data_IF_879558766296
#
_entry.id   IF_879558766296
#
_cell.length_a   1.000
_cell.length_b   1.000
_cell.length_c   1.000
_cell.angle_alpha   90.00
_cell.angle_beta   90.00
_cell.angle_gamma   90.00
#
_symmetry.space_group_name_H-M   'P 1'
#
loop_
_entity.id
_entity.type
_entity.pdbx_description
1 polymer ?
#
# COMPACT_ATOMS: atom_id res chain seq x y z
N UNK A 1 1.29 30.27 10.88
CA UNK A 1 1.64 28.99 10.00
C UNK A 1 0.04 27.86 10.60
N UNK A 2 0.31 26.92 10.28
CA UNK A 2 -0.64 25.83 10.56
C UNK A 2 -0.04 24.33 11.04
N UNK A 3 -0.37 23.92 12.41
CA UNK A 3 0.00 22.72 12.81
C UNK A 3 -0.79 22.24 12.63
N UNK A 4 0.28 20.79 12.41
CA UNK A 4 -0.08 19.29 12.29
C UNK A 4 0.61 18.44 13.30
N UNK A 5 -0.60 17.52 14.05
CA UNK A 5 -0.04 16.44 15.04
C UNK A 5 0.76 15.43 14.79
N UNK A 6 2.07 15.12 14.53
CA UNK A 6 2.18 13.99 14.21
C UNK A 6 1.88 12.51 14.35
N UNK A 7 1.32 12.74 15.64
CA UNK A 7 0.00 11.20 16.07
C UNK A 7 -0.94 11.12 14.32
N UNK A 8 -1.62 12.35 14.04
CA UNK A 8 -2.65 12.21 12.97
C UNK A 8 -1.63 11.65 11.93
N UNK A 9 -0.96 12.26 11.59
CA UNK A 9 0.17 11.80 10.13
C UNK A 9 0.05 10.12 10.25
N UNK A 10 1.15 9.97 11.65
CA UNK A 10 1.38 8.55 11.64
C UNK A 10 0.12 7.55 11.77
N UNK A 11 -1.64 7.52 12.11
CA UNK A 11 -2.57 7.50 12.02
C UNK A 11 -2.62 7.15 10.51
N UNK A 12 -2.46 8.19 9.33
CA UNK A 12 -2.74 7.98 8.23
C UNK A 12 -2.15 7.50 7.14
N UNK A 13 -0.80 7.70 7.90
CA UNK A 13 0.28 6.54 6.92
C UNK A 13 -0.07 4.80 7.17
N UNK A 14 -0.23 4.70 8.62
CA UNK A 14 -0.36 3.24 9.03
C UNK A 14 -1.59 2.55 8.11
N UNK A 15 -2.58 3.52 7.96
CA UNK A 15 -4.03 2.74 7.14
C UNK A 15 -3.79 2.82 5.77
N UNK A 16 -2.73 3.60 5.15
CA UNK A 16 -2.06 4.01 3.64
C UNK A 16 -1.67 2.60 3.30
N UNK A 17 -0.57 2.60 4.56
CA UNK A 17 0.37 1.09 4.58
C UNK A 17 -0.51 -0.18 4.20
N UNK A 18 -1.45 -0.47 5.27
CA UNK A 18 -2.55 -1.23 4.95
C UNK A 18 -3.03 -1.49 3.74
N UNK A 19 -3.62 -0.81 3.66
CA UNK A 19 -4.30 -0.54 1.98
C UNK A 19 -3.14 -0.71 0.86
N UNK A 20 -2.50 -0.20 0.50
CA UNK A 20 -1.65 -0.54 0.03
C UNK A 20 -0.66 -1.67 0.09
N UNK A 21 -0.82 -2.44 0.81
CA UNK A 21 -0.43 -3.96 0.80
C UNK A 21 -1.91 -5.20 0.62
N UNK A 22 -2.75 -4.52 0.68
CA UNK A 22 -4.05 -5.36 0.90
C UNK A 22 -5.04 -4.91 -0.84
N UNK A 23 -4.88 -4.20 -1.62
CA UNK A 23 -5.47 -3.69 -2.34
C UNK A 23 -4.63 -2.82 -3.80
N UNK A 24 -4.76 -2.81 -4.71
CA UNK A 24 -4.30 -2.47 -5.56
C UNK A 24 -4.86 -1.92 -6.19
N UNK A 25 -4.79 -0.37 -7.15
CA UNK A 25 -5.01 0.51 -7.27
C UNK A 25 -6.29 0.24 -8.75
N UNK A 26 -7.24 1.27 -8.72
CA UNK A 26 -8.03 0.85 -10.10
C UNK A 26 -7.59 0.29 -11.38
N UNK A 27 -6.62 1.78 -11.67
CA UNK A 27 -5.45 1.47 -12.99
C UNK A 27 -4.69 0.82 -13.18
N UNK A 28 -4.18 0.26 -12.49
CA UNK A 28 -3.54 -1.05 -12.06
C UNK A 28 -4.51 -2.29 -12.59
N UNK A 29 -4.69 -2.48 -11.66
CA UNK A 29 -6.35 -3.48 -11.92
C UNK A 29 -6.99 -3.77 -13.65
N UNK A 30 -7.26 -2.55 -14.00
CA UNK A 30 -7.58 -2.57 -15.66
C UNK A 30 -6.03 -2.75 -16.26
N UNK A 31 -5.57 -2.25 -16.01
CA UNK A 31 -4.22 -2.77 -16.97
C UNK A 31 -3.75 -4.23 -17.33
N UNK A 32 -4.28 -4.87 -15.83
CA UNK A 32 -3.81 -6.02 -16.10
C UNK A 32 -4.65 -6.78 -16.83
N UNK A 33 -6.16 -6.74 -16.58
CA UNK A 33 -7.11 -7.08 -17.16
C UNK A 33 -7.28 -6.89 -18.67
N UNK A 34 -6.96 -5.94 -19.39
CA UNK A 34 -6.59 -5.48 -20.44
C UNK A 34 -5.55 -6.55 -21.19
N UNK A 35 -4.63 -6.79 -20.28
CA UNK A 35 -3.71 -7.68 -20.85
C UNK A 35 -4.17 -8.74 -20.85
N UNK A 36 -4.57 -9.12 -20.30
CA UNK A 36 -5.33 -10.67 -20.10
C UNK A 36 -6.03 -10.84 -21.30
N UNK A 37 -6.87 -10.04 -21.45
CA UNK A 37 -7.43 -10.18 -22.57
C UNK A 37 -6.88 -9.72 -24.17
N UNK A 38 -5.93 -9.51 -23.99
CA UNK A 38 -5.46 -9.64 -25.52
C UNK A 38 -4.04 -10.52 -25.63
N UNK A 39 -3.68 -10.86 -24.51
CA UNK A 39 -2.77 -11.82 -24.25
C UNK A 39 -2.87 -13.45 -25.16
N UNK A 40 -2.06 -13.95 -26.10
CA UNK A 40 -2.55 -15.05 -27.31
C UNK A 40 -1.38 -16.10 -26.26
N UNK A 41 -0.68 -16.29 -26.00
CA UNK A 41 0.15 -16.81 -24.93
C UNK A 41 -0.51 -17.65 -23.91
N UNK A 42 -0.37 -19.39 -24.13
CA UNK A 42 -1.65 -19.88 -22.98
C UNK A 42 -0.96 -19.80 -21.68
N UNK A 43 0.57 -19.44 -21.79
CA UNK A 43 1.53 -19.83 -20.42
C UNK A 43 1.19 -18.58 -19.90
N UNK A 44 1.48 -17.64 -20.73
CA UNK A 44 1.69 -15.72 -20.46
C UNK A 44 -0.48 -15.88 -19.57
N UNK A 45 -1.44 -16.25 -20.34
CA UNK A 45 -2.74 -16.00 -20.12
C UNK A 45 -3.10 -16.74 -18.03
N UNK A 46 -2.39 -18.10 -18.08
CA UNK A 46 -1.97 -18.41 -17.15
C UNK A 46 -1.48 -18.10 -15.62
N UNK A 47 -0.36 -16.85 -16.42
CA UNK A 47 0.33 -16.16 -15.48
C UNK A 47 -0.43 -15.04 -14.62
N UNK A 48 -1.31 -14.58 -16.10
CA UNK A 48 -2.07 -13.44 -15.51
C UNK A 48 -3.54 -13.42 -14.77
N UNK A 49 -3.92 -14.58 -14.94
CA UNK A 49 -5.05 -14.96 -14.46
C UNK A 49 -4.90 -15.48 -12.92
N UNK A 50 -3.41 -15.86 -12.80
CA UNK A 50 -3.38 -15.99 -11.65
C UNK A 50 -2.90 -14.80 -10.29
N UNK A 51 -2.48 -14.18 -11.56
CA UNK A 51 -2.05 -12.10 -10.47
C UNK A 51 -3.66 -11.80 -10.69
N UNK A 52 -4.47 -11.85 -11.23
CA UNK A 52 -5.90 -11.35 -11.05
C UNK A 52 -6.78 -12.08 -9.74
N UNK A 53 -6.54 -13.57 -9.54
CA UNK A 53 -7.17 -14.33 -8.66
C UNK A 53 -6.40 -13.86 -7.41
N UNK A 54 -5.41 -13.62 -7.05
CA UNK A 54 -4.46 -13.24 -6.34
C UNK A 54 -4.72 -11.73 -5.93
N UNK A 55 -4.84 -10.73 -6.76
CA UNK A 55 -5.64 -9.59 -6.09
C UNK A 55 -7.25 -10.01 -5.63
N UNK A 56 -8.05 -10.46 -6.19
CA UNK A 56 -9.64 -10.44 -5.89
C UNK A 56 -9.70 -10.96 -4.44
N UNK A 57 -8.36 -11.93 -4.16
CA UNK A 57 -8.30 -12.77 -3.06
C UNK A 57 -8.05 -11.81 -1.81
N UNK A 58 -6.82 -10.74 -2.35
CA UNK A 58 -6.36 -9.89 -1.42
C UNK A 58 -7.16 -8.65 -1.00
N UNK A 59 -8.13 -8.28 -1.80
CA UNK A 59 -9.55 -7.52 -1.62
C UNK A 59 -10.72 -7.87 -1.05
N UNK A 60 -10.91 -9.13 -1.43
CA UNK A 60 -11.57 -9.77 -0.43
C UNK A 60 -11.82 -10.66 0.98
N UNK A 61 -10.58 -10.80 1.19
CA UNK A 61 -10.39 -11.19 2.05
C UNK A 61 -9.19 -10.08 3.38
N UNK A 62 -9.02 -9.36 2.50
CA UNK A 62 -8.16 -8.41 3.26
C UNK A 62 -6.62 -9.05 3.96
N UNK A 63 -5.51 -9.37 2.62
CA UNK A 63 -4.95 -9.94 2.80
C UNK A 63 -3.56 -9.62 1.88
N UNK A 64 -2.22 -9.69 2.57
CA UNK A 64 -1.52 -8.72 1.77
C UNK A 64 -1.46 -9.62 0.59
N UNK A 65 -1.44 -8.67 -0.70
CA UNK A 65 -1.06 -9.31 -1.96
C UNK A 65 -0.01 -10.08 -2.17
N UNK A 66 1.30 -9.79 -1.93
CA UNK A 66 2.51 -10.59 -1.31
C UNK A 66 3.25 -10.92 -0.84
N UNK A 67 4.26 -11.35 -0.41
CA UNK A 67 5.23 -11.34 1.17
C UNK A 67 6.43 -10.39 0.89
N UNK A 68 6.13 -9.71 0.23
CA UNK A 68 7.39 -8.17 0.02
C UNK A 68 6.50 -7.39 0.97
N UNK A 69 6.46 -7.29 2.20
CA UNK A 69 6.13 -6.12 3.17
C UNK A 69 7.16 -5.70 3.55
N UNK A 70 8.20 -5.77 3.36
CA UNK A 70 9.68 -5.39 4.02
C UNK A 70 10.01 -3.83 4.32
N UNK A 71 9.43 -3.29 3.20
CA UNK A 71 9.80 -1.97 3.14
C UNK A 71 8.34 -0.85 2.91
N UNK A 72 9.04 0.14 3.28
CA UNK A 72 7.97 0.79 3.12
C UNK A 72 8.08 2.69 2.40
N UNK A 73 7.88 2.79 1.70
CA UNK A 73 7.87 4.26 0.42
C UNK A 73 7.08 4.68 0.92
N UNK A 74 7.44 6.08 1.93
CA UNK A 74 6.19 7.10 1.79
C UNK A 74 6.85 8.44 0.97
N UNK A 75 6.16 9.03 0.17
CA UNK A 75 5.89 10.35 -0.57
C UNK A 75 4.96 11.30 0.30
N UNK A 76 5.95 12.39 0.37
CA UNK A 76 5.01 13.52 1.43
C UNK A 76 5.26 14.53 0.24
N UNK A 77 4.50 15.72 0.67
CA UNK A 77 3.92 16.68 0.12
C UNK A 77 3.74 17.44 0.75
N UNK A 78 4.64 18.49 1.44
CA UNK A 78 4.42 19.83 2.66
C UNK A 78 4.31 21.09 2.68
N UNK A 79 3.68 21.96 2.78
CA UNK A 79 3.45 23.01 2.01
C UNK A 79 4.00 23.87 3.48
N UNK A 80 4.48 24.69 2.96
CA UNK A 80 5.71 25.83 3.56
C UNK A 80 5.18 26.26 4.92
N UNK A 81 4.02 26.11 5.47
CA UNK A 81 3.17 26.89 6.22
C UNK A 81 3.02 25.95 7.11
N UNK A 82 3.22 24.96 6.85
CA UNK A 82 2.86 23.45 7.68
C UNK A 82 3.79 23.07 8.81
N UNK A 83 3.95 23.08 10.06
CA UNK A 83 4.80 22.74 11.17
C UNK A 83 4.02 21.16 12.11
N UNK A 84 5.29 20.28 12.13
CA UNK A 84 5.01 19.07 13.06
C UNK A 84 5.10 19.36 14.27
N UNK A 85 4.40 19.14 14.99
CA UNK A 85 4.26 19.09 16.44
C UNK A 85 3.78 17.89 17.18
N UNK A 86 4.22 17.85 18.77
CA UNK A 86 3.96 16.38 19.45
C UNK A 86 4.94 15.47 19.45
N UNK A 87 5.91 15.38 18.56
CA UNK A 87 7.02 13.81 18.31
C UNK A 87 7.98 14.39 17.04
N UNK A 88 8.62 13.24 16.65
CA UNK A 88 9.53 13.15 15.51
C UNK A 88 9.01 12.11 14.94
N UNK A 89 8.93 12.49 13.22
CA UNK A 89 8.17 12.19 12.63
C UNK A 89 8.89 11.10 11.99
N UNK A 90 10.00 10.92 12.37
CA UNK A 90 11.05 9.83 11.69
C UNK A 90 10.92 8.56 12.07
N UNK A 91 10.80 8.78 13.55
CA UNK A 91 10.48 7.78 14.82
C UNK A 91 9.32 7.26 14.97
N UNK A 92 8.06 8.23 14.36
CA UNK A 92 6.77 7.56 14.67
C UNK A 92 6.74 6.98 13.21
N UNK A 93 7.06 6.94 12.04
CA UNK A 93 7.04 6.11 11.06
C UNK A 93 7.90 4.71 11.03
N UNK A 94 8.82 5.14 11.96
CA UNK A 94 9.46 3.60 12.49
C UNK A 94 8.52 2.40 13.01
N UNK A 95 7.75 3.15 14.11
CA UNK A 95 6.72 2.39 15.11
C UNK A 95 5.63 2.20 14.13
N UNK A 96 5.16 2.42 12.60
CA UNK A 96 4.28 2.21 12.67
C UNK A 96 4.68 0.74 11.54
N UNK A 97 5.89 0.81 10.94
CA UNK A 97 6.42 -0.24 10.23
C UNK A 97 6.68 -1.38 10.90
N UNK A 98 7.00 -1.63 12.15
CA UNK A 98 6.93 -2.32 13.11
C UNK A 98 5.55 -3.38 13.06
N UNK A 99 4.50 -3.14 13.58
CA UNK A 99 3.49 -3.26 13.89
C UNK A 99 2.76 -3.94 12.84
N UNK A 100 2.86 -3.14 11.68
CA UNK A 100 2.01 -3.35 9.97
C UNK A 100 2.51 -4.86 9.64
N UNK A 101 4.16 -5.02 10.24
CA UNK A 101 5.14 -5.99 9.63
C UNK A 101 4.29 -7.54 10.30
N UNK A 102 4.33 -7.11 11.40
CA UNK A 102 3.81 -8.44 12.12
C UNK A 102 2.61 -8.90 11.99
N UNK A 103 1.73 -7.78 11.42
CA UNK A 103 -0.01 -8.30 11.36
C UNK A 103 0.00 -9.09 10.37
N UNK A 104 1.02 -8.66 9.14
CA UNK A 104 1.03 -9.02 7.70
C UNK A 104 1.64 -11.03 7.78
N UNK A 105 2.26 -11.09 8.80
CA UNK A 105 2.75 -12.50 8.92
C UNK A 105 2.24 -13.37 9.42
#
# INVERSE_FOLDING_TARGET
>A
MREVEVSRLTDVIEKLCIEANEHLPEDVKCAIKTCRACEDGEIAKGILDNIIENFDIADNENVPICQDTGMACVFLEIGQDVHFVGGNLNLSLIHISEPTRHAQI
#
